data_IF_950758751481
#
_entry.id   IF_950758751481
#
_cell.length_a   1.000
_cell.length_b   1.000
_cell.length_c   1.000
_cell.angle_alpha   90.00
_cell.angle_beta   90.00
_cell.angle_gamma   90.00
#
_symmetry.space_group_name_H-M   'P 1'
#
loop_
_entity.id
_entity.type
_entity.pdbx_description
1 polymer ?
#
# COMPACT_ATOMS: atom_id res chain seq x y z
N UNK A 1 -8.11 11.90 14.75
CA UNK A 1 -7.17 11.66 13.38
C UNK A 1 -7.09 10.20 13.36
N UNK A 2 -6.41 9.73 14.35
CA UNK A 2 -6.39 8.43 14.78
C UNK A 2 -7.81 7.31 14.44
N UNK A 3 -8.91 7.64 14.54
CA UNK A 3 -10.22 7.14 14.12
C UNK A 3 -10.41 6.96 12.47
N UNK A 4 -9.50 7.36 11.71
CA UNK A 4 -9.84 6.82 10.31
C UNK A 4 -8.84 5.44 10.34
N UNK A 5 -7.83 5.56 10.89
CA UNK A 5 -6.56 4.57 11.12
C UNK A 5 -7.62 3.32 12.02
N UNK A 6 -8.29 3.73 12.60
CA UNK A 6 -8.53 2.32 13.52
C UNK A 6 -10.01 1.86 12.55
N UNK A 7 -10.58 2.84 12.17
CA UNK A 7 -11.83 2.46 11.08
C UNK A 7 -10.99 1.11 10.16
N UNK A 8 -9.96 1.96 9.44
CA UNK A 8 -8.95 0.95 8.25
C UNK A 8 -8.66 -0.56 8.81
N UNK A 9 -7.91 -0.07 10.07
CA UNK A 9 -7.36 -1.47 10.98
C UNK A 9 -8.58 -2.32 11.27
N UNK A 10 -9.95 -1.81 11.51
CA UNK A 10 -10.71 -2.93 12.11
C UNK A 10 -11.76 -3.40 10.53
N UNK A 11 -11.69 -2.21 9.52
CA UNK A 11 -11.83 -3.51 7.89
C UNK A 11 -11.03 -4.42 7.35
N UNK A 12 -9.81 -4.01 7.61
CA UNK A 12 -9.12 -5.01 7.28
C UNK A 12 -9.11 -6.22 8.20
N UNK A 13 -9.17 -6.35 9.49
CA UNK A 13 -9.29 -7.41 10.39
C UNK A 13 -10.89 -8.29 10.18
N UNK A 14 -11.51 -7.29 9.83
CA UNK A 14 -13.05 -8.18 9.08
C UNK A 14 -12.69 -8.82 7.54
N UNK A 15 -12.04 -8.08 7.06
CA UNK A 15 -11.58 -8.70 5.71
C UNK A 15 -10.62 -9.84 5.23
N UNK A 16 -9.83 -9.45 6.19
CA UNK A 16 -8.85 -11.12 6.50
C UNK A 16 -9.36 -12.22 8.01
N UNK A 17 -10.75 -11.85 8.21
CA UNK A 17 -11.30 -12.77 9.60
C UNK A 17 -9.75 -12.72 10.57
N UNK A 18 -8.82 -12.18 10.98
CA UNK A 18 -7.55 -12.63 11.58
C UNK A 18 -7.16 -11.31 12.02
N UNK A 19 -5.99 -11.26 13.34
CA UNK A 19 -5.46 -10.48 13.81
C UNK A 19 -4.59 -10.10 12.91
N UNK A 20 -3.32 -8.92 12.40
CA UNK A 20 -2.38 -8.72 12.43
C UNK A 20 -1.05 -8.82 12.69
N UNK A 21 -0.23 -8.91 12.50
CA UNK A 21 1.63 -8.51 13.00
C UNK A 21 1.65 -7.28 12.21
N UNK A 22 2.33 -6.37 12.92
CA UNK A 22 2.67 -5.28 12.63
C UNK A 22 4.01 -4.70 13.16
N UNK A 23 4.42 -3.71 11.78
CA UNK A 23 5.58 -3.41 12.04
C UNK A 23 5.70 -1.46 11.69
N UNK A 24 6.58 -0.92 11.92
CA UNK A 24 5.82 0.37 12.36
C UNK A 24 7.50 0.60 11.55
N UNK A 25 7.07 2.47 10.80
CA UNK A 25 8.55 2.58 9.97
C UNK A 25 7.71 4.33 10.18
N UNK A 26 8.87 4.90 11.20
CA UNK A 26 9.06 6.62 11.03
C UNK A 26 9.55 6.87 10.30
N UNK A 27 9.81 8.22 9.42
CA UNK A 27 10.15 8.75 8.37
C UNK A 27 10.15 10.53 9.19
N UNK A 28 11.39 11.08 8.72
CA UNK A 28 11.91 12.20 9.96
C UNK A 28 10.82 13.54 8.88
N UNK A 29 9.97 13.82 9.87
CA UNK A 29 9.20 14.66 9.57
C UNK A 29 7.74 14.56 9.29
N UNK A 30 7.51 13.55 9.37
CA UNK A 30 5.99 12.29 9.09
C UNK A 30 5.98 11.71 10.44
N UNK A 31 4.04 11.45 10.03
CA UNK A 31 4.00 10.40 11.36
C UNK A 31 3.96 9.29 11.02
N UNK A 32 4.32 8.31 11.38
CA UNK A 32 4.79 6.56 11.23
C UNK A 32 3.60 6.25 10.11
N UNK A 33 4.46 5.37 9.51
CA UNK A 33 3.47 4.28 9.05
C UNK A 33 3.65 2.67 8.96
N UNK A 34 2.51 2.07 9.78
CA UNK A 34 2.58 0.85 10.37
C UNK A 34 2.21 -0.23 8.92
N UNK A 35 2.88 -1.32 8.78
CA UNK A 35 3.20 -2.64 7.68
C UNK A 35 1.73 -3.60 8.48
N UNK A 36 0.62 -3.95 8.54
CA UNK A 36 0.23 -5.25 8.97
C UNK A 36 0.19 -6.35 8.25
N UNK A 37 0.33 -7.33 8.39
CA UNK A 37 0.63 -8.45 8.00
C UNK A 37 0.05 -9.47 8.60
N UNK A 38 -0.99 -10.13 7.82
CA UNK A 38 -1.84 -11.01 7.64
C UNK A 38 -1.42 -12.17 6.74
N UNK A 39 -1.94 -13.29 7.17
CA UNK A 39 -2.13 -15.09 6.81
C UNK A 39 -3.06 -15.49 6.83
N UNK A 40 -3.31 -15.92 5.62
CA UNK A 40 -4.28 -16.72 5.00
C UNK A 40 -4.27 -17.72 5.78
N UNK A 41 -5.57 -18.25 6.34
CA UNK A 41 -5.16 -19.95 7.07
C UNK A 41 -5.92 -20.92 6.05
N UNK A 42 -5.61 -21.85 5.45
CA UNK A 42 -5.98 -22.79 6.23
C UNK A 42 -4.70 -24.00 6.57
N UNK A 43 -4.40 -24.01 7.98
CA UNK A 43 -2.94 -24.76 8.18
C UNK A 43 -2.99 -26.20 8.15
N UNK A 44 -2.79 -26.57 7.04
CA UNK A 44 -2.48 -28.23 6.80
C UNK A 44 -1.61 -27.81 5.70
N UNK A 45 -0.97 -29.33 5.71
CA UNK A 45 0.54 -28.97 4.86
C UNK A 45 0.15 -28.92 3.17
N UNK A 46 -1.11 -29.45 2.97
CA UNK A 46 -1.82 -29.66 1.66
C UNK A 46 -2.82 -28.63 1.62
N UNK A 47 -2.95 -27.61 2.41
CA UNK A 47 -4.43 -26.70 2.19
C UNK A 47 -3.72 -25.58 1.13
N UNK A 48 -4.56 -24.71 0.21
CA UNK A 48 -4.26 -23.50 -0.33
C UNK A 48 -2.91 -22.52 0.12
N UNK A 49 -1.75 -23.01 0.06
CA UNK A 49 -0.68 -22.21 0.07
C UNK A 49 -0.70 -21.10 0.73
N UNK A 50 0.04 -20.18 1.94
CA UNK A 50 1.00 -19.73 2.68
C UNK A 50 0.66 -18.38 2.12
N UNK A 51 -0.59 -17.86 1.71
CA UNK A 51 -0.19 -16.28 1.49
C UNK A 51 -0.45 -15.37 2.58
N UNK A 52 0.28 -14.16 2.26
CA UNK A 52 0.76 -13.53 3.01
C UNK A 52 0.50 -11.97 2.98
N UNK A 53 -0.74 -11.37 3.17
CA UNK A 53 -0.41 -10.19 2.80
C UNK A 53 -0.18 -9.07 3.40
N UNK A 54 0.75 -7.93 2.95
CA UNK A 54 1.27 -6.84 3.60
C UNK A 54 0.41 -5.58 3.56
N UNK A 55 -0.41 -4.94 4.28
CA UNK A 55 -1.13 -3.72 3.80
C UNK A 55 -0.70 -2.74 4.44
N UNK A 56 -0.42 -1.53 4.17
CA UNK A 56 -0.07 0.41 4.99
C UNK A 56 -0.92 0.39 5.72
N UNK A 57 -0.75 0.63 7.11
CA UNK A 57 -1.62 1.76 8.02
C UNK A 57 -1.49 2.96 8.10
N UNK A 58 -1.72 4.04 7.51
CA UNK A 58 -0.98 5.82 7.59
C UNK A 58 -1.41 6.52 6.35
N UNK A 59 -1.08 5.65 5.40
CA UNK A 59 -1.25 6.56 4.19
C UNK A 59 -2.53 7.17 3.82
N UNK A 60 -3.66 6.64 4.18
CA UNK A 60 -4.91 6.97 4.83
C UNK A 60 -5.24 8.36 5.01
N UNK A 61 -4.42 8.48 6.74
CA UNK A 61 -4.20 9.37 7.60
C UNK A 61 -4.99 10.97 7.13
N UNK A 62 -4.21 11.55 6.53
CA UNK A 62 -4.68 12.38 5.10
C UNK A 62 -5.30 12.35 3.93
N UNK A 63 -6.12 13.50 3.21
CA UNK A 63 -6.04 13.58 1.99
C UNK A 63 -5.04 13.08 1.07
N UNK A 64 -4.78 12.58 -0.19
CA UNK A 64 -3.83 12.95 -0.88
C UNK A 64 -4.01 14.67 -1.64
N UNK A 65 -3.03 15.16 -1.81
CA UNK A 65 -3.10 16.40 -2.79
C UNK A 65 -2.79 16.52 -4.00
N UNK A 66 -3.98 16.90 -5.01
CA UNK A 66 -3.57 16.50 -6.19
C UNK A 66 -2.25 17.92 -6.57
N UNK A 67 -0.68 18.34 -6.52
CA UNK A 67 -0.13 19.34 -6.73
C UNK A 67 -0.95 20.16 -7.66
N UNK A 68 -1.72 19.91 -8.52
CA UNK A 68 -2.29 21.32 -9.34
C UNK A 68 -3.36 22.00 -8.47
N UNK A 69 -3.81 21.73 -7.65
CA UNK A 69 -4.95 22.09 -6.70
C UNK A 69 -3.84 23.39 -5.77
N UNK A 70 -4.64 24.84 -5.70
CA UNK A 70 -4.08 25.75 -5.26
C UNK A 70 -4.51 26.29 -3.21
N UNK A 71 -5.21 25.40 -3.48
CA UNK A 71 -5.70 25.14 -2.11
C UNK A 71 -5.94 23.64 -1.60
N UNK A 72 -5.59 23.21 -0.92
CA UNK A 72 -5.23 21.59 -0.20
C UNK A 72 -6.62 21.70 0.77
N UNK A 73 -7.60 20.64 0.74
CA UNK A 73 -9.05 21.01 1.28
C UNK A 73 -8.37 19.74 2.41
N UNK A 74 -8.32 19.53 3.76
CA UNK A 74 -7.65 19.07 4.61
C UNK A 74 -8.94 17.60 5.11
N UNK A 75 -10.26 17.65 4.51
CA UNK A 75 -10.88 16.80 5.05
C UNK A 75 -10.98 15.69 3.10
N UNK A 76 -11.44 16.52 2.05
CA UNK A 76 -11.94 16.00 0.97
C UNK A 76 -10.08 15.56 -0.15
N UNK A 77 -10.52 14.61 -0.86
CA UNK A 77 -9.68 14.38 -1.62
C UNK A 77 -9.03 13.12 -1.45
N UNK A 78 -8.54 11.94 -2.44
CA UNK A 78 -8.34 10.47 -2.61
C UNK A 78 -7.63 10.16 -1.13
N UNK A 79 -7.70 9.27 -1.00
CA UNK A 79 -7.44 8.20 0.29
C UNK A 79 -6.62 6.57 0.03
N UNK A 80 -5.85 6.69 0.55
CA UNK A 80 -5.77 4.87 -0.23
C UNK A 80 -4.54 4.09 1.28
N UNK A 81 -4.97 3.17 1.17
CA UNK A 81 -3.85 1.74 1.81
C UNK A 81 -3.18 0.87 0.51
N UNK A 82 -1.59 0.79 0.50
CA UNK A 82 -1.37 -0.43 -0.21
C UNK A 82 -1.33 -1.88 0.16
N UNK A 83 -1.74 -2.71 -0.71
CA UNK A 83 -1.76 -4.11 -0.07
C UNK A 83 -1.05 -5.00 -1.32
N UNK A 84 -0.15 -5.82 -0.60
CA UNK A 84 0.96 -6.76 -1.25
C UNK A 84 0.74 -7.96 -0.89
N UNK A 85 0.46 -9.07 -1.77
CA UNK A 85 0.37 -10.04 -1.56
C UNK A 85 1.87 -11.00 -2.26
N UNK A 86 1.51 -12.05 -1.39
CA UNK A 86 2.87 -12.45 -1.59
C UNK A 86 2.47 -14.41 -0.85
N UNK A 87 3.06 -14.83 -1.96
CA UNK A 87 2.49 -16.61 -1.86
C UNK A 87 3.87 -16.66 -1.22
N UNK A 88 4.15 -17.70 -0.25
CA UNK A 88 4.91 -18.31 0.36
C UNK A 88 6.34 -17.32 0.82
N UNK A 89 6.08 -16.28 1.31
CA UNK A 89 7.31 -15.14 1.23
C UNK A 89 8.52 -15.76 1.91
N UNK A 90 8.67 -16.44 2.39
CA UNK A 90 9.44 -16.55 3.87
C UNK A 90 9.96 -15.66 4.64
N UNK A 91 11.23 -14.95 4.99
CA UNK A 91 11.15 -14.10 5.72
C UNK A 91 11.02 -12.40 5.11
N UNK A 92 10.94 -12.09 4.05
CA UNK A 92 10.70 -10.97 3.26
C UNK A 92 11.48 -10.15 3.91
N UNK A 93 12.61 -10.01 4.55
CA UNK A 93 13.50 -9.23 4.96
C UNK A 93 13.59 -7.55 4.46
N UNK A 94 12.74 -7.03 4.65
CA UNK A 94 12.95 -5.28 4.24
C UNK A 94 11.13 -4.88 3.58
N UNK A 95 11.08 -6.22 3.39
CA UNK A 95 9.18 -5.75 2.58
C UNK A 95 8.80 -4.28 3.45
N UNK A 96 8.33 -4.62 4.70
CA UNK A 96 7.95 -3.67 5.64
C UNK A 96 8.21 -2.39 5.71
N UNK A 97 9.77 -2.09 5.40
CA UNK A 97 10.25 -0.44 4.93
C UNK A 97 10.02 -0.36 3.21
N UNK A 98 9.75 -1.32 2.60
CA UNK A 98 9.83 -0.49 1.41
C UNK A 98 8.51 -0.24 0.62
N UNK A 99 7.49 -0.92 1.35
CA UNK A 99 5.93 -0.86 1.55
C UNK A 99 5.76 0.77 1.88
N UNK A 100 6.12 1.11 3.45
CA UNK A 100 6.22 2.13 4.23
C UNK A 100 6.84 3.31 3.22
N UNK A 101 7.75 3.24 2.45
CA UNK A 101 8.42 3.86 1.97
C UNK A 101 7.53 4.21 0.36
N UNK A 102 6.70 3.23 -0.13
CA UNK A 102 5.38 3.26 -0.70
C UNK A 102 4.40 4.29 -0.42
N UNK A 103 4.11 3.64 0.89
CA UNK A 103 3.07 4.45 1.80
C UNK A 103 3.07 5.74 1.77
N UNK A 104 4.59 6.73 2.23
CA UNK A 104 4.81 7.67 2.39
C UNK A 104 4.76 8.76 1.25
N UNK A 105 4.82 8.33 0.05
CA UNK A 105 5.04 8.92 -1.60
C UNK A 105 3.74 10.06 -1.48
N UNK A 106 2.68 9.82 -0.96
CA UNK A 106 2.00 11.25 -1.07
C UNK A 106 2.33 12.23 -0.19
N UNK A 107 2.99 11.87 1.15
CA UNK A 107 3.24 12.89 1.99
C UNK A 107 4.43 14.03 1.49
N UNK A 108 5.69 12.89 1.08
CA UNK A 108 7.15 13.09 1.08
C UNK A 108 6.96 13.95 -0.42
N UNK A 109 6.86 12.85 -1.40
CA UNK A 109 6.37 13.50 -2.75
C UNK A 109 5.18 14.05 -3.47
N UNK A 110 4.31 14.16 -2.69
CA UNK A 110 3.08 15.16 -3.16
C UNK A 110 1.97 13.86 -4.46
N UNK A 111 2.81 12.64 -4.35
CA UNK A 111 2.54 11.70 -5.22
C UNK A 111 0.60 11.18 -4.93
N UNK A 112 -0.26 11.63 -5.99
CA UNK A 112 -1.43 11.41 -5.88
C UNK A 112 -1.46 9.31 -6.03
N UNK A 113 -2.06 8.59 -5.15
CA UNK A 113 -1.51 7.44 -5.57
C UNK A 113 -2.83 6.85 -6.63
N UNK A 114 -2.70 6.39 -7.88
CA UNK A 114 -3.77 6.00 -8.66
C UNK A 114 -3.65 4.18 -9.11
N UNK A 115 -4.69 3.53 -9.53
CA UNK A 115 -5.09 2.33 -10.12
C UNK A 115 -3.99 2.55 -11.31
N UNK A 116 -2.73 2.40 -11.48
CA UNK A 116 -1.78 2.43 -12.39
C UNK A 116 -0.57 2.76 -12.34
N UNK A 117 -0.07 3.91 -10.87
CA UNK A 117 0.71 4.56 -10.80
C UNK A 117 2.27 3.22 -10.21
N UNK A 118 3.09 3.76 -11.12
CA UNK A 118 4.16 2.85 -10.77
C UNK A 118 5.48 3.64 -9.97
N UNK A 119 5.39 3.41 -9.28
CA UNK A 119 6.44 3.74 -8.25
C UNK A 119 7.64 2.86 -7.82
N UNK A 120 8.90 3.30 -8.24
CA UNK A 120 10.52 2.53 -8.43
C UNK A 120 11.19 3.20 -7.39
N UNK A 121 11.65 2.57 -6.91
CA UNK A 121 12.51 2.59 -5.45
C UNK A 121 13.98 2.55 -5.97
N UNK A 122 14.34 1.66 -7.20
CA UNK A 122 15.41 1.49 -7.64
C UNK A 122 16.55 0.49 -6.60
N UNK A 123 15.96 -0.15 -5.92
CA UNK A 123 16.46 -0.86 -5.31
C UNK A 123 15.95 -2.03 -4.98
N UNK A 124 16.14 -3.27 -4.72
CA UNK A 124 15.38 -4.77 -4.07
C UNK A 124 14.38 -4.07 -3.34
N UNK A 125 12.73 -4.79 -3.45
CA UNK A 125 11.79 -4.31 -2.39
C UNK A 125 11.85 -4.82 -1.11
N UNK A 126 12.68 -6.40 -0.92
CA UNK A 126 13.45 -6.74 0.05
C UNK A 126 14.56 -7.76 -0.42
N UNK A 127 15.10 -8.74 0.57
CA UNK A 127 16.21 -9.00 0.51
C UNK A 127 15.98 -10.50 -0.74
N UNK A 128 17.22 -10.37 -1.77
CA UNK A 128 17.79 -11.32 -2.32
C UNK A 128 16.44 -11.79 -3.63
N UNK A 129 15.57 -10.52 -4.18
CA UNK A 129 14.53 -10.60 -5.02
C UNK A 129 14.64 -9.48 -6.55
N UNK A 130 14.76 -9.98 -7.51
CA UNK A 130 14.73 -8.51 -8.54
C UNK A 130 13.87 -7.87 -8.96
N UNK A 131 12.61 -7.47 -7.77
CA UNK A 131 11.65 -5.90 -7.50
C UNK A 131 12.19 -5.22 -7.35
N UNK A 132 12.19 -4.00 -7.86
CA UNK A 132 12.63 -2.92 -7.47
C UNK A 132 11.47 -2.01 -7.50
N UNK A 133 10.20 -1.75 -8.34
CA UNK A 133 9.30 -1.06 -8.05
C UNK A 133 8.06 -2.14 -7.89
N UNK A 134 7.10 -1.13 -7.55
CA UNK A 134 5.98 -1.56 -8.00
C UNK A 134 4.45 -1.18 -8.95
N UNK A 135 3.73 -1.57 -9.56
CA UNK A 135 2.81 -1.16 -10.00
C UNK A 135 1.47 -1.27 -9.26
N UNK A 136 0.89 -0.67 -8.98
CA UNK A 136 -0.73 -0.07 -8.22
C UNK A 136 -1.58 -0.49 -9.33
N UNK A 137 -2.67 -1.21 -8.75
CA UNK A 137 -3.52 -1.89 -9.35
C UNK A 137 -4.92 -1.75 -8.62
N UNK A 138 -6.29 -2.06 -8.65
CA UNK A 138 -7.51 -2.45 -7.56
C UNK A 138 -6.79 -3.53 -7.01
N UNK A 139 -7.19 -3.30 -5.75
CA UNK A 139 -7.80 -5.02 -5.14
C UNK A 139 -8.74 -5.67 -4.53
N UNK A 140 -8.76 -6.89 -4.10
CA UNK A 140 -10.58 -7.53 -3.92
C UNK A 140 -10.97 -6.67 -2.29
N UNK A 141 -9.88 -5.65 -1.61
CA UNK A 141 -10.56 -5.43 -0.47
C UNK A 141 -11.35 -4.29 -0.79
N UNK A 142 -12.73 -4.62 -0.83
CA UNK A 142 -13.64 -3.36 -0.75
C UNK A 142 -13.19 -1.96 0.26
N UNK A 143 -13.45 -1.00 -0.64
CA UNK A 143 -13.20 0.81 -0.22
C UNK A 143 -13.62 0.92 0.92
N UNK A 144 -13.33 1.86 2.03
CA UNK A 144 -13.82 1.87 3.31
C UNK A 144 -14.35 3.25 3.28
N UNK A 145 -16.03 3.20 3.34
CA UNK A 145 -16.45 4.44 3.31
C UNK A 145 -16.71 5.12 4.10
N UNK A 146 -16.07 6.41 4.53
CA UNK A 146 -16.06 7.35 5.54
C UNK A 146 -17.06 7.94 5.77
N UNK A 147 -17.23 9.01 6.73
CA UNK A 147 -18.34 10.08 6.80
C UNK A 147 -18.29 11.36 6.17
N UNK A 148 -18.99 11.65 5.33
CA UNK A 148 -18.72 13.10 4.54
C UNK A 148 -18.64 13.92 5.31
N UNK A 149 -17.50 14.72 5.00
CA UNK A 149 -17.22 15.23 3.20
C UNK A 149 -15.78 14.25 2.76
N UNK A 150 -15.68 13.24 3.37
CA UNK A 150 -14.14 12.72 3.28
C UNK A 150 -14.80 11.54 2.12
N UNK A 151 -13.35 11.68 1.33
CA UNK A 151 -13.65 10.46 0.19
C UNK A 151 -13.65 8.90 0.56
N UNK A 152 -13.76 7.77 0.27
CA UNK A 152 -13.12 6.34 1.14
C UNK A 152 -11.61 6.16 1.02
N UNK A 153 -11.49 5.48 1.71
CA UNK A 153 -10.43 4.94 1.79
C UNK A 153 -10.26 3.61 0.82
N UNK A 154 -9.57 3.81 -0.39
CA UNK A 154 -9.40 2.63 -1.60
C UNK A 154 -8.33 1.84 -0.98
N UNK A 155 -8.40 0.34 -1.25
CA UNK A 155 -7.27 -0.50 -1.47
C UNK A 155 -6.71 -0.58 -2.16
N UNK A 156 -5.39 -0.32 -2.55
CA UNK A 156 -4.56 -0.29 -4.21
C UNK A 156 -3.55 -1.32 -4.05
N UNK A 157 -3.61 -2.75 -4.98
CA UNK A 157 -2.86 -3.82 -5.04
C UNK A 157 -1.47 -3.30 -5.05
N UNK A 158 -0.10 -3.73 -4.74
CA UNK A 158 0.94 -2.85 -4.92
C UNK A 158 1.85 -4.23 -5.47
N UNK A 159 1.84 -4.46 -6.76
CA UNK A 159 2.21 -5.58 -7.62
C UNK A 159 3.43 -5.45 -7.64
N UNK A 160 4.25 -6.26 -7.57
CA UNK A 160 6.11 -6.11 -7.39
C UNK A 160 6.54 -6.55 -8.77
N UNK A 161 7.37 -5.94 -9.43
CA UNK A 161 7.76 -5.38 -10.41
C UNK A 161 9.57 -5.23 -10.63
N UNK A 162 9.67 -5.97 -12.06
CA UNK A 162 11.23 -5.89 -11.68
C UNK A 162 11.63 -4.04 -12.68
N UNK A 163 12.93 -4.07 -12.53
CA UNK A 163 13.34 -2.74 -13.46
C UNK A 163 13.22 -2.76 -14.97
N UNK A 164 13.23 -4.05 -15.13
CA UNK A 164 12.91 -4.13 -16.48
C UNK A 164 11.52 -4.24 -17.30
N UNK A 165 10.64 -4.37 -16.80
CA UNK A 165 8.97 -4.32 -16.38
C UNK A 165 8.69 -2.92 -15.98
N UNK A 166 9.27 -2.73 -15.34
CA UNK A 166 8.78 -1.00 -15.38
C UNK A 166 9.55 -0.04 -16.90
N UNK A 167 10.66 -0.25 -17.39
CA UNK A 167 11.09 0.30 -18.30
C UNK A 167 10.28 -0.33 -19.54
N UNK A 168 10.22 -1.02 -19.59
CA UNK A 168 8.47 -1.59 -20.70
C UNK A 168 7.27 -0.59 -20.62
N UNK A 169 7.10 -0.86 -19.00
CA UNK A 169 5.69 0.18 -19.38
C UNK A 169 5.82 1.68 -18.88
N UNK A 170 7.13 2.33 -18.82
CA UNK A 170 7.30 3.56 -18.98
C UNK A 170 7.16 4.21 -20.48
N UNK A 171 7.83 2.78 -21.00
CA UNK A 171 7.98 3.61 -22.94
C UNK A 171 6.38 2.90 -23.33
N UNK A 172 5.45 2.15 -23.01
CA UNK A 172 4.42 1.83 -23.41
C UNK A 172 3.02 3.00 -23.15
N UNK A 173 3.64 3.85 -21.92
CA UNK A 173 2.61 4.96 -21.39
C UNK A 173 2.63 6.07 -22.59
N UNK A 174 4.25 6.25 -22.59
CA UNK A 174 5.02 7.84 -23.65
C UNK A 174 4.58 7.93 -24.96
N UNK A 175 3.50 6.11 -25.42
CA UNK A 175 3.40 6.52 -26.66
C UNK A 175 1.87 6.45 -26.79
N UNK A 176 1.37 6.84 -25.91
CA UNK A 176 -0.38 7.00 -25.94
C UNK A 176 -0.77 8.22 -25.31
#
# INVERSE_FOLDING_TARGET
MTQILDQVRAHLRGHFETEPDAASVTFLGTEPIEVLRFRSGTDGPDGPEGLVHFVSLGCSRHPMVDPTEIVADPQRGPRAELVLSLRNPGPATGLARSLAIVAATPAVDGVVLTADALIDLGEPLWKRVPFTAVLLGRSDIPDLPLRPPRDPVRFLSATPITATEAARIRLKRAGT
#
